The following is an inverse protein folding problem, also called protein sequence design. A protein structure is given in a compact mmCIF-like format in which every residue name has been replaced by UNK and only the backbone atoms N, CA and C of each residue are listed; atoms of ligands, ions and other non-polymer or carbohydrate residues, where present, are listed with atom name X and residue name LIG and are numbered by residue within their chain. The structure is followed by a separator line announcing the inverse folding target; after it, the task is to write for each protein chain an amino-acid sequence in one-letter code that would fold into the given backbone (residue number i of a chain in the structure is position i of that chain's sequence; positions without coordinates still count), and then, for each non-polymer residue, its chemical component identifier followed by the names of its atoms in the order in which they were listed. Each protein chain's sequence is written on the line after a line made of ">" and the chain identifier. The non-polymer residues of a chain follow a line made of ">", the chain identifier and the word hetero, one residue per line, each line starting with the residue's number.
data_IF_811946745706
#
_entry.id   IF_811946745706
#
_cell.length_a   1.000
_cell.length_b   1.000
_cell.length_c   1.000
_cell.angle_alpha   90.00
_cell.angle_beta   90.00
_cell.angle_gamma   90.00
#
_symmetry.space_group_name_H-M   'P 1'
#
loop_
_entity.id
_entity.type
_entity.pdbx_description
1 polymer ?
#
# COMPACT_ATOMS: atom_id res chain seq x y z
N UNK A 1 28.76 -15.67 16.01
CA UNK A 1 29.54 -14.60 16.49
C UNK A 1 28.57 -13.52 15.61
N UNK A 2 28.81 -13.91 14.02
CA UNK A 2 27.82 -13.58 13.05
C UNK A 2 26.71 -12.93 13.14
N UNK A 3 25.86 -13.84 13.61
CA UNK A 3 24.16 -14.19 13.59
C UNK A 3 23.86 -13.21 15.01
N UNK A 4 24.50 -12.90 15.57
CA UNK A 4 24.13 -11.65 16.91
C UNK A 4 24.07 -10.39 16.66
N UNK A 5 25.25 -9.80 15.36
CA UNK A 5 25.88 -8.88 15.31
C UNK A 5 24.83 -8.40 13.83
N UNK A 6 23.90 -8.95 13.43
CA UNK A 6 23.20 -8.61 12.01
C UNK A 6 22.11 -8.60 12.74
N UNK A 7 21.49 -8.70 13.77
CA UNK A 7 20.03 -8.76 14.21
C UNK A 7 20.34 -7.45 15.89
N UNK A 8 20.91 -7.08 15.90
CA UNK A 8 21.58 -5.91 16.82
C UNK A 8 20.80 -4.43 16.54
N UNK A 9 20.36 -3.87 15.54
CA UNK A 9 19.36 -2.81 15.27
C UNK A 9 18.29 -3.39 15.37
N UNK A 10 17.61 -4.34 15.02
CA UNK A 10 16.33 -4.61 15.86
C UNK A 10 15.69 -4.98 16.73
N UNK A 11 16.98 -5.41 17.89
CA UNK A 11 16.96 -5.52 19.08
C UNK A 11 16.69 -4.02 20.20
N UNK A 12 17.78 -3.10 19.30
CA UNK A 12 17.49 -1.94 19.43
C UNK A 12 16.24 -1.03 18.99
N UNK A 13 15.66 -1.00 18.00
CA UNK A 13 14.18 -0.90 17.72
C UNK A 13 13.65 -1.42 18.68
N UNK A 14 13.46 -2.68 19.41
CA UNK A 14 12.48 -3.11 19.76
C UNK A 14 12.56 -2.50 21.54
N UNK A 15 14.05 -2.52 21.95
CA UNK A 15 14.11 -1.64 22.73
C UNK A 15 13.63 -0.38 23.48
N UNK A 16 14.11 0.50 21.62
CA UNK A 16 13.36 1.77 21.90
C UNK A 16 11.49 1.68 22.06
N UNK A 17 11.04 1.01 21.55
CA UNK A 17 9.70 1.26 21.03
C UNK A 17 9.20 0.73 22.42
N UNK A 18 9.80 -0.41 22.76
CA UNK A 18 9.29 -0.80 24.80
C UNK A 18 9.71 -0.61 25.61
N UNK A 19 10.73 0.57 25.99
CA UNK A 19 10.66 1.78 26.60
C UNK A 19 9.73 2.84 26.58
N UNK A 20 10.08 3.21 25.13
CA UNK A 20 8.56 4.20 25.37
C UNK A 20 7.22 3.79 25.72
N UNK A 21 6.94 2.46 25.33
CA UNK A 21 5.52 2.20 26.18
C UNK A 21 5.49 1.73 27.59
N UNK A 22 6.81 0.74 27.97
CA UNK A 22 6.80 1.14 29.15
C UNK A 22 6.44 2.41 30.29
N UNK A 23 7.07 3.53 29.42
CA UNK A 23 6.82 4.66 30.29
C UNK A 23 5.72 4.93 30.02
N UNK A 24 5.22 4.71 28.83
CA UNK A 24 3.27 5.04 29.13
C UNK A 24 2.61 4.14 29.58
N UNK A 25 2.78 2.99 30.36
CA UNK A 25 2.36 2.21 31.02
C UNK A 25 2.23 2.52 32.41
N UNK A 26 3.59 3.25 32.77
CA UNK A 26 3.93 3.86 34.12
C UNK A 26 3.42 5.18 34.09
N UNK A 27 3.17 6.04 33.19
CA UNK A 27 2.24 7.00 32.88
C UNK A 27 0.54 6.72 33.18
N UNK A 28 -0.08 5.84 32.81
CA UNK A 28 -1.22 5.68 32.36
C UNK A 28 -1.76 5.00 33.43
N UNK A 29 -0.97 4.22 33.70
CA UNK A 29 -1.99 2.97 35.01
C UNK A 29 -0.93 2.41 36.05
N UNK A 30 -0.02 3.58 36.38
CA UNK A 30 0.71 3.78 37.55
C UNK A 30 1.97 2.74 37.80
N UNK A 31 2.75 2.52 38.72
CA UNK A 31 4.07 2.06 39.16
C UNK A 31 3.73 0.57 39.54
N UNK A 32 3.00 0.31 40.44
CA UNK A 32 2.30 -0.87 40.47
C UNK A 32 2.42 -1.92 39.59
N UNK A 33 1.67 -1.24 38.18
CA UNK A 33 1.15 -2.19 37.29
C UNK A 33 2.69 -2.54 36.18
N UNK A 34 3.22 -0.82 36.36
CA UNK A 34 4.38 -1.16 35.12
C UNK A 34 5.45 -2.23 36.08
N UNK A 35 5.53 -2.38 37.12
CA UNK A 35 6.20 -3.20 37.92
C UNK A 35 5.86 -4.43 37.28
N UNK A 36 4.44 -4.72 37.51
CA UNK A 36 4.24 -6.38 37.55
C UNK A 36 4.57 -6.63 35.92
N UNK A 37 4.05 -5.68 34.81
CA UNK A 37 4.89 -6.11 33.38
C UNK A 37 5.87 -6.70 33.57
N UNK A 38 7.01 -5.64 33.94
CA UNK A 38 8.54 -5.78 33.81
C UNK A 38 8.94 -7.23 34.40
N UNK A 39 8.05 -7.78 35.58
CA UNK A 39 8.20 -9.04 36.70
C UNK A 39 8.16 -9.97 35.73
N UNK A 40 6.65 -9.98 35.12
CA UNK A 40 6.37 -10.83 34.28
C UNK A 40 6.87 -11.20 32.77
N UNK A 41 7.44 -10.11 32.18
CA UNK A 41 8.69 -10.26 31.14
C UNK A 41 10.23 -10.79 31.92
N UNK A 42 10.30 -10.16 32.41
CA UNK A 42 11.33 -10.73 33.13
C UNK A 42 11.54 -12.39 33.27
N UNK A 43 10.28 -12.99 34.08
CA UNK A 43 9.95 -14.30 34.76
C UNK A 43 9.97 -14.90 33.37
N UNK A 44 9.07 -14.93 32.33
CA UNK A 44 8.95 -15.20 31.08
C UNK A 44 9.95 -15.34 30.41
N UNK A 45 11.25 -15.18 30.37
CA UNK A 45 12.09 -15.11 29.94
C UNK A 45 13.22 -16.33 30.92
N UNK A 46 13.08 -16.02 31.81
CA UNK A 46 13.75 -17.25 32.89
C UNK A 46 12.93 -18.32 32.61
N UNK A 47 11.41 -18.52 32.55
CA UNK A 47 10.82 -19.88 31.74
C UNK A 47 11.16 -20.16 30.43
N UNK A 48 10.93 -19.33 29.80
CA UNK A 48 12.05 -19.79 28.60
C UNK A 48 13.49 -20.19 28.48
N UNK A 49 14.15 -19.96 29.60
CA UNK A 49 15.78 -20.64 29.25
C UNK A 49 15.45 -21.91 30.75
N UNK A 50 14.54 -22.19 30.70
CA UNK A 50 14.65 -23.11 32.04
C UNK A 50 14.96 -22.83 32.95
N UNK A 51 14.58 -21.90 33.58
CA UNK A 51 15.67 -21.89 35.21
C UNK A 51 14.59 -21.66 36.32
N UNK A 52 13.33 -21.76 35.53
CA UNK A 52 12.10 -21.40 36.62
C UNK A 52 10.88 -22.33 36.24
N UNK A 53 9.61 -22.81 36.45
CA UNK A 53 8.65 -23.56 35.75
C UNK A 53 7.53 -22.53 35.54
N UNK A 54 6.76 -23.16 35.18
CA UNK A 54 5.70 -21.66 34.76
C UNK A 54 4.34 -21.75 35.68
N UNK A 55 4.36 -22.31 36.67
CA UNK A 55 3.88 -22.25 37.92
C UNK A 55 4.36 -20.90 38.39
N UNK A 56 6.20 -20.67 38.50
CA UNK A 56 6.32 -19.81 39.64
C UNK A 56 5.58 -18.34 39.02
N UNK A 57 5.77 -18.05 37.11
CA UNK A 57 5.33 -17.51 36.39
C UNK A 57 3.95 -17.11 36.73
N UNK A 58 3.06 -18.10 36.71
CA UNK A 58 1.61 -18.08 37.11
C UNK A 58 1.38 -17.46 38.12
N UNK A 59 2.36 -17.25 39.69
CA UNK A 59 1.98 -17.50 40.87
C UNK A 59 2.18 -15.64 40.95
N UNK A 60 2.63 -14.95 39.71
CA UNK A 60 2.62 -13.19 39.60
C UNK A 60 1.50 -12.73 39.90
N UNK A 61 0.57 -13.61 39.21
CA UNK A 61 -0.59 -12.90 39.23
C UNK A 61 -1.64 -13.78 39.98
N UNK A 62 -1.63 -14.11 40.63
CA UNK A 62 -2.37 -14.76 42.00
C UNK A 62 -2.78 -13.88 42.62
N UNK A 63 -3.83 -13.04 43.02
CA UNK A 63 -4.93 -12.21 43.57
C UNK A 63 -4.96 -11.07 42.85
N UNK A 64 -4.74 -10.77 41.54
CA UNK A 64 -4.67 -9.06 41.01
C UNK A 64 -6.48 -9.77 40.82
N UNK A 65 -6.75 -8.23 40.33
CA UNK A 65 -8.18 -7.93 39.77
C UNK A 65 -7.69 -7.71 38.51
N UNK A 66 -9.13 -7.20 38.22
CA UNK A 66 -9.25 -7.23 36.97
C UNK A 66 -8.94 -5.80 36.15
N UNK A 67 -8.56 -4.62 36.92
CA UNK A 67 -8.48 -3.76 36.89
C UNK A 67 -6.88 -3.72 36.25
N UNK A 68 -6.33 -4.68 37.38
CA UNK A 68 -4.56 -4.87 36.98
C UNK A 68 -4.53 -5.55 35.99
N UNK A 69 -5.00 -6.52 36.09
CA UNK A 69 -4.96 -7.83 34.58
C UNK A 69 -5.39 -7.20 33.50
N UNK A 70 -6.14 -5.98 33.13
CA UNK A 70 -6.25 -5.65 31.84
C UNK A 70 -5.43 -4.62 31.37
N UNK A 71 -4.55 -4.17 32.06
CA UNK A 71 -3.36 -2.85 31.67
C UNK A 71 -1.95 -3.97 31.23
N UNK A 72 -2.14 -4.95 32.46
CA UNK A 72 -0.98 -6.32 31.79
C UNK A 72 -1.14 -6.80 30.55
N UNK A 73 -2.12 -7.29 30.35
CA UNK A 73 -2.84 -8.19 28.81
C UNK A 73 -2.30 -6.79 27.77
N UNK A 74 -2.92 -6.02 27.78
CA UNK A 74 -2.60 -4.67 27.27
C UNK A 74 -1.44 -4.48 26.47
N UNK A 75 -0.46 -4.60 27.97
CA UNK A 75 1.21 -3.95 27.54
C UNK A 75 1.85 -5.09 26.82
N UNK A 76 1.44 -6.66 27.08
CA UNK A 76 2.04 -7.38 26.15
C UNK A 76 1.22 -7.24 24.57
N UNK A 77 -0.02 -7.17 24.45
CA UNK A 77 -0.35 -7.11 23.65
C UNK A 77 0.15 -5.58 22.23
N UNK A 78 0.14 -4.71 23.18
CA UNK A 78 0.96 -3.91 22.42
C UNK A 78 2.64 -3.96 22.09
N UNK A 79 3.53 -4.15 22.86
CA UNK A 79 4.49 -4.86 22.72
C UNK A 79 4.82 -5.43 21.53
N UNK A 80 3.74 -6.83 21.49
CA UNK A 80 3.81 -7.72 20.48
C UNK A 80 3.89 -6.99 18.87
N UNK A 81 2.77 -6.48 18.72
CA UNK A 81 2.43 -4.91 17.90
C UNK A 81 3.71 -4.32 17.62
N UNK A 82 4.40 -3.81 18.47
CA UNK A 82 5.20 -2.75 18.27
C UNK A 82 6.80 -3.92 18.11
N UNK A 83 6.65 -4.78 17.98
CA UNK A 83 8.35 -5.99 18.24
C UNK A 83 7.92 -6.12 16.76
N UNK A 84 6.53 -6.41 16.10
CA UNK A 84 6.30 -6.91 14.44
C UNK A 84 6.71 -5.27 13.60
N UNK A 85 6.66 -4.40 14.27
CA UNK A 85 7.08 -3.34 13.53
C UNK A 85 8.46 -2.87 13.49
N UNK A 86 9.22 -3.34 14.68
CA UNK A 86 10.61 -3.23 14.59
C UNK A 86 11.05 -4.27 13.69
N UNK A 87 10.72 -5.21 13.98
CA UNK A 87 10.78 -7.15 12.92
C UNK A 87 10.54 -6.75 11.01
N UNK A 88 9.29 -5.94 10.50
CA UNK A 88 9.33 -5.60 9.51
C UNK A 88 10.39 -4.17 9.35
N UNK A 89 10.56 -3.48 10.03
CA UNK A 89 11.88 -2.19 9.50
C UNK A 89 13.29 -3.32 9.85
N UNK A 90 13.50 -4.17 10.47
CA UNK A 90 14.75 -4.77 10.08
C UNK A 90 14.74 -5.63 8.68
N UNK A 91 13.43 -5.93 8.15
CA UNK A 91 13.93 -6.82 7.00
C UNK A 91 14.18 -5.63 6.36
N UNK A 92 13.50 -4.62 5.75
CA UNK A 92 13.81 -3.73 4.81
C UNK A 92 15.13 -3.11 4.88
N UNK A 93 15.93 -3.54 6.06
CA UNK A 93 17.13 -2.65 6.54
C UNK A 93 18.08 -3.83 6.27
N UNK A 94 17.85 -5.17 6.01
CA UNK A 94 18.81 -6.69 5.45
C UNK A 94 18.39 -5.99 4.37
N UNK A 95 17.55 -5.95 3.40
CA UNK A 95 17.15 -6.49 2.21
C UNK A 95 18.08 -5.22 1.81
N UNK A 96 17.98 -3.82 1.64
CA UNK A 96 18.92 -3.02 1.42
C UNK A 96 20.71 -2.91 1.59
N UNK A 97 21.37 -3.82 3.06
CA UNK A 97 22.23 -4.24 2.60
C UNK A 97 22.21 -4.96 1.86
N UNK A 98 21.76 -6.60 1.57
CA UNK A 98 21.91 -6.95 0.93
C UNK A 98 22.06 -6.58 -0.72
N UNK A 99 21.27 -5.71 -1.07
CA UNK A 99 21.10 -5.27 -2.12
C UNK A 99 22.60 -4.29 -2.31
N UNK A 100 22.84 -3.42 -1.31
CA UNK A 100 24.31 -3.12 -1.12
C UNK A 100 25.39 -3.37 -1.66
N UNK A 101 26.04 -4.78 -0.91
CA UNK A 101 26.71 -5.57 -0.73
C UNK A 101 26.62 -6.25 -2.21
N UNK A 102 25.85 -6.52 -3.19
CA UNK A 102 25.87 -6.75 -4.51
C UNK A 102 25.68 -8.78 -4.11
N UNK A 103 25.06 -8.99 -3.09
CA UNK A 103 24.93 -10.44 -2.39
C UNK A 103 23.98 -11.38 -3.82
N UNK A 104 24.30 -12.64 -4.24
CA UNK A 104 23.67 -13.46 -4.68
C UNK A 104 21.87 -13.12 -4.67
N UNK A 105 21.14 -12.87 -5.46
CA UNK A 105 19.53 -13.03 -4.85
C UNK A 105 19.13 -13.69 -4.27
N UNK A 106 17.89 -13.58 -3.38
CA UNK A 106 17.64 -14.10 -2.16
C UNK A 106 16.44 -14.82 -2.92
N UNK A 107 16.31 -15.91 -2.65
CA UNK A 107 15.65 -17.40 -2.86
C UNK A 107 13.71 -16.55 -2.46
N UNK A 108 12.93 -16.59 -3.84
CA UNK A 108 11.98 -16.04 -4.23
C UNK A 108 11.39 -14.64 -4.38
N UNK A 109 13.14 -13.95 -5.31
CA UNK A 109 12.84 -13.02 -5.54
C UNK A 109 12.24 -12.72 -7.40
N UNK A 110 12.71 -11.55 -7.45
CA UNK A 110 12.36 -11.45 -8.61
C UNK A 110 14.00 -12.03 -9.43
N UNK A 111 14.84 -11.15 -8.79
CA UNK A 111 16.14 -11.22 -9.52
C UNK A 111 16.40 -12.39 -9.78
N UNK A 112 16.00 -13.59 -8.29
CA UNK A 112 16.52 -15.27 -8.45
C UNK A 112 15.66 -15.62 -9.04
N UNK A 113 14.58 -15.00 -9.63
CA UNK A 113 13.82 -16.12 -10.64
C UNK A 113 14.29 -15.57 -12.02
N UNK A 114 14.81 -14.45 -12.40
CA UNK A 114 15.34 -14.15 -13.38
C UNK A 114 16.67 -14.54 -14.15
N UNK A 115 17.56 -15.04 -12.90
CA UNK A 115 18.50 -15.53 -13.01
C UNK A 115 18.34 -17.11 -13.36
N UNK A 116 17.19 -17.88 -13.29
CA UNK A 116 16.87 -19.37 -13.60
C UNK A 116 16.29 -19.15 -14.67
N UNK A 117 15.45 -18.20 -15.25
CA UNK A 117 15.40 -17.79 -16.43
C UNK A 117 16.44 -18.08 -17.60
N UNK A 118 17.26 -17.02 -17.03
CA UNK A 118 18.69 -17.27 -17.95
C UNK A 118 19.45 -18.16 -17.94
N UNK A 119 19.68 -19.09 -16.77
CA UNK A 119 19.84 -20.68 -16.86
C UNK A 119 19.23 -21.84 -17.96
N UNK A 120 18.11 -21.02 -17.72
CA UNK A 120 17.11 -22.30 -18.30
C UNK A 120 17.00 -22.40 -20.27
N UNK A 121 17.81 -21.46 -20.76
CA UNK A 121 18.44 -20.85 -21.87
C UNK A 121 17.08 -20.80 -22.80
N UNK A 122 15.96 -20.51 -22.51
CA UNK A 122 14.27 -20.33 -22.94
C UNK A 122 14.44 -19.25 -24.23
N UNK A 123 13.91 -19.82 -25.40
CA UNK A 123 13.68 -18.42 -26.41
C UNK A 123 12.63 -17.74 -25.82
N UNK A 124 12.73 -16.51 -26.82
CA UNK A 124 11.55 -15.56 -26.52
C UNK A 124 9.92 -16.19 -26.68
N UNK A 125 10.14 -16.74 -27.49
CA UNK A 125 8.18 -17.02 -28.30
C UNK A 125 7.96 -18.31 -26.86
N UNK A 126 8.74 -19.15 -26.58
CA UNK A 126 8.79 -20.03 -25.14
C UNK A 126 8.01 -19.12 -24.11
N UNK A 127 8.74 -18.12 -23.59
CA UNK A 127 8.49 -17.32 -22.68
C UNK A 127 7.27 -16.36 -22.87
N UNK A 128 6.87 -16.21 -24.13
CA UNK A 128 5.41 -15.78 -24.35
C UNK A 128 4.21 -16.18 -24.42
N UNK A 129 5.03 -17.38 -25.08
CA UNK A 129 3.23 -17.80 -24.51
C UNK A 129 3.27 -18.62 -23.18
N UNK A 130 3.91 -18.91 -22.71
CA UNK A 130 3.88 -19.07 -20.76
C UNK A 130 3.81 -17.65 -20.75
N UNK A 131 4.04 -16.26 -20.70
CA UNK A 131 3.18 -15.32 -19.98
C UNK A 131 1.72 -14.81 -20.79
N UNK A 132 0.95 -15.46 -22.01
CA UNK A 132 -0.01 -15.12 -22.69
C UNK A 132 -1.04 -15.75 -21.36
N UNK A 133 -1.47 -14.73 -21.47
CA UNK A 133 -2.81 -15.00 -20.03
C UNK A 133 -2.16 -15.30 -18.90
N UNK A 134 -1.17 -14.89 -18.09
CA UNK A 134 -0.86 -15.24 -17.20
C UNK A 134 -1.54 -14.48 -16.19
N UNK A 135 -1.70 -14.50 -15.27
CA UNK A 135 -2.19 -13.69 -14.13
C UNK A 135 -1.76 -14.73 -12.45
N UNK A 136 -1.16 -13.57 -11.76
CA UNK A 136 -0.75 -13.61 -10.47
C UNK A 136 -1.81 -12.99 -9.78
N UNK A 137 -2.45 -13.04 -8.74
CA UNK A 137 -3.80 -12.71 -8.12
C UNK A 137 -4.08 -12.82 -6.81
N UNK A 138 -3.02 -11.92 -5.83
CA UNK A 138 -3.46 -11.89 -4.48
C UNK A 138 -4.92 -11.78 -4.35
N UNK A 139 -5.49 -12.31 -3.77
CA UNK A 139 -7.18 -12.13 -2.96
C UNK A 139 -6.79 -11.81 -1.77
N UNK A 140 -7.79 -10.57 -1.65
CA UNK A 140 -7.94 -10.34 -0.25
C UNK A 140 -9.41 -10.98 0.06
N UNK A 141 -9.36 -12.09 1.22
CA UNK A 141 -9.89 -12.79 1.74
C UNK A 141 -10.78 -12.15 3.02
N UNK A 142 -11.99 -12.28 3.44
CA UNK A 142 -12.58 -11.54 4.65
C UNK A 142 -12.24 -12.34 5.69
N UNK A 143 -11.65 -11.95 7.02
CA UNK A 143 -11.44 -12.76 7.81
C UNK A 143 -12.31 -12.44 9.30
N UNK A 144 -12.75 -12.79 9.63
CA UNK A 144 -14.08 -12.75 11.15
C UNK A 144 -13.21 -12.28 11.74
N UNK A 145 -12.46 -12.89 12.14
CA UNK A 145 -10.95 -13.05 13.39
C UNK A 145 -10.54 -11.79 13.82
N UNK A 146 -10.59 -10.65 12.16
CA UNK A 146 -9.53 -9.30 12.23
C UNK A 146 -10.17 -8.14 12.92
N UNK A 147 -10.98 -8.15 14.02
CA UNK A 147 -11.60 -7.00 14.63
C UNK A 147 -11.06 -5.95 14.82
N UNK A 148 -10.25 -5.58 13.99
CA UNK A 148 -9.00 -4.46 14.93
C UNK A 148 -9.76 -3.14 14.13
N UNK A 149 -9.49 -2.20 15.23
CA UNK A 149 -10.19 -0.63 14.69
C UNK A 149 -9.24 -0.08 13.67
N UNK A 150 -10.05 0.47 12.67
CA UNK A 150 -9.25 1.05 11.80
C UNK A 150 -7.84 2.33 12.00
N UNK A 151 -8.21 2.93 12.96
CA UNK A 151 -7.46 3.94 13.76
C UNK A 151 -6.22 2.97 14.58
N UNK A 152 -6.17 1.81 14.86
CA UNK A 152 -5.01 1.00 15.18
C UNK A 152 -4.28 0.86 14.08
N UNK A 153 -4.85 0.34 12.82
CA UNK A 153 -3.97 0.46 11.72
C UNK A 153 -3.11 1.72 11.16
N UNK A 154 -4.18 2.89 11.08
CA UNK A 154 -3.80 3.84 10.96
C UNK A 154 -2.49 4.91 11.82
N UNK A 155 -2.69 4.01 13.03
CA UNK A 155 -1.52 4.47 14.46
C UNK A 155 -0.04 3.82 13.67
N UNK A 156 -0.26 2.37 13.44
CA UNK A 156 0.65 1.30 13.20
C UNK A 156 0.87 1.98 12.51
N UNK A 157 0.71 2.44 11.14
CA UNK A 157 1.46 2.29 10.07
C UNK A 157 2.30 3.67 9.89
N UNK A 158 1.56 4.65 10.91
CA UNK A 158 2.40 5.93 11.09
C UNK A 158 3.49 5.58 12.54
N UNK A 159 3.59 4.49 12.83
CA UNK A 159 4.52 4.12 13.53
C UNK A 159 5.61 3.74 13.01
N UNK A 160 5.02 2.83 12.02
CA UNK A 160 6.30 1.92 10.98
C UNK A 160 6.79 3.13 10.19
N UNK A 161 6.44 4.47 9.83
CA UNK A 161 6.78 5.39 8.62
C UNK A 161 7.86 6.31 9.56
N UNK A 162 7.77 6.30 11.06
CA UNK A 162 8.36 7.01 11.96
C UNK A 162 9.64 6.43 11.99
N UNK A 163 9.73 4.65 12.07
CA UNK A 163 10.77 4.04 12.22
C UNK A 163 11.50 3.57 11.10
N UNK A 164 11.02 4.18 9.77
CA UNK A 164 11.95 4.10 8.39
C UNK A 164 13.16 5.19 8.50
N UNK A 165 12.06 6.72 9.05
CA UNK A 165 12.99 7.81 9.15
C UNK A 165 14.36 7.94 9.87
N UNK A 166 13.71 7.20 11.36
CA UNK A 166 15.12 6.62 11.90
C UNK A 166 16.22 5.55 11.36
N UNK A 167 15.38 4.59 10.82
CA UNK A 167 16.44 3.80 9.93
C UNK A 167 17.30 4.68 9.07
N UNK A 168 16.67 5.31 8.51
CA UNK A 168 17.81 6.11 7.43
C UNK A 168 18.01 7.83 8.33
N UNK A 169 18.46 7.55 9.65
CA UNK A 169 19.34 8.71 10.36
C UNK A 169 18.55 9.99 10.24
N UNK A 170 17.03 10.20 10.20
CA UNK A 170 16.58 10.82 10.48
C UNK A 170 15.92 11.42 11.70
N UNK A 171 16.70 12.50 12.37
CA UNK A 171 15.96 13.00 13.97
C UNK A 171 14.38 13.41 13.56
N UNK A 172 14.27 14.02 12.71
CA UNK A 172 12.82 15.12 12.13
C UNK A 172 12.06 14.77 11.15
N UNK A 173 11.00 14.27 11.40
CA UNK A 173 9.81 14.55 10.08
C UNK A 173 9.94 15.49 9.14
N UNK A 174 9.34 15.63 7.78
CA UNK A 174 9.32 16.57 6.96
C UNK A 174 8.94 18.19 7.66
N UNK A 175 8.01 18.03 8.34
CA UNK A 175 7.19 19.27 8.42
C UNK A 175 8.47 19.62 9.92
N UNK A 176 9.25 19.14 10.84
CA UNK A 176 10.34 19.28 11.83
C UNK A 176 9.74 19.48 12.82
N UNK A 177 9.54 18.05 12.56
CA UNK A 177 9.07 17.90 14.50
C UNK A 177 9.77 16.50 14.87
N UNK A 178 10.24 16.13 16.44
CA UNK A 178 11.17 14.84 16.55
C UNK A 178 10.70 14.02 16.28
N UNK A 179 11.66 12.92 15.63
CA UNK A 179 10.77 11.39 15.60
C UNK A 179 10.51 10.81 16.86
N UNK A 180 11.49 10.97 17.80
CA UNK A 180 11.25 9.92 18.61
C UNK A 180 9.87 10.65 20.00
N UNK A 181 9.69 11.89 19.77
CA UNK A 181 8.50 12.80 20.60
C UNK A 181 7.17 12.16 19.53
N UNK A 182 7.08 12.43 18.13
CA UNK A 182 6.05 11.83 17.53
C UNK A 182 5.90 9.88 17.59
N UNK A 183 6.96 9.39 18.20
CA UNK A 183 6.70 7.78 18.39
C UNK A 183 6.25 7.83 19.63
N UNK A 184 6.71 8.81 20.58
CA UNK A 184 6.23 8.63 22.11
C UNK A 184 4.23 8.79 21.41
N UNK A 185 4.13 9.71 20.87
CA UNK A 185 2.26 10.25 20.99
C UNK A 185 1.88 9.31 20.27
N UNK A 186 2.21 8.64 18.82
CA UNK A 186 1.46 7.67 18.57
C UNK A 186 0.84 6.25 19.43
N UNK A 187 2.33 6.02 20.10
CA UNK A 187 2.13 4.80 20.79
C UNK A 187 1.27 5.24 22.25
N UNK A 188 1.26 6.44 23.07
CA UNK A 188 0.13 6.96 24.08
C UNK A 188 -1.14 6.65 23.30
N UNK A 189 -1.90 7.07 22.17
CA UNK A 189 -3.24 7.04 21.15
C UNK A 189 -2.96 6.04 21.11
N UNK A 190 -2.31 4.51 20.63
CA UNK A 190 -2.38 3.26 20.50
C UNK A 190 -2.70 2.94 21.65
N UNK A 191 -2.47 3.16 22.92
CA UNK A 191 -2.07 2.59 24.37
C UNK A 191 -3.65 3.24 25.04
N UNK A 192 -4.31 4.00 24.24
CA UNK A 192 -6.04 4.82 24.71
C UNK A 192 -7.09 4.42 23.86
N UNK A 193 -6.33 3.63 22.47
CA UNK A 193 -7.04 3.05 21.90
C UNK A 193 -7.71 1.90 22.40
N UNK A 194 -8.85 1.53 22.28
CA UNK A 194 -9.57 0.16 22.19
C UNK A 194 -9.34 -0.52 21.28
N UNK A 195 -8.35 -1.90 21.29
CA UNK A 195 -7.66 -2.72 20.52
C UNK A 195 -9.38 -3.37 19.23
N UNK A 196 -10.02 -3.43 20.54
CA UNK A 196 -11.20 -4.48 19.68
C UNK A 196 -12.62 -3.92 19.85
N UNK A 197 -13.38 -3.91 18.43
CA UNK A 197 -14.61 -3.14 18.36
C UNK A 197 -15.44 -4.17 19.21
N UNK A 198 -16.60 -3.39 20.04
CA UNK A 198 -17.69 -4.20 21.21
C UNK A 198 -18.88 -4.74 19.92
N UNK A 199 -18.94 -3.79 19.14
CA UNK A 199 -19.61 -4.31 17.75
C UNK A 199 -19.78 -5.33 16.79
N UNK A 200 -20.38 -6.18 16.35
CA UNK A 200 -20.70 -7.14 16.25
C UNK A 200 -19.72 -6.35 14.19
N UNK A 201 -19.08 -7.03 13.82
CA UNK A 201 -19.10 -6.21 12.05
C UNK A 201 -20.06 -7.02 11.46
N UNK A 202 -20.40 -5.77 10.42
CA UNK A 202 -21.01 -5.97 9.36
C UNK A 202 -20.23 -6.13 8.21
N UNK A 203 -20.76 -6.66 7.07
CA UNK A 203 -20.33 -7.16 5.94
C UNK A 203 -19.88 -5.69 4.83
N UNK A 204 -20.05 -4.40 5.55
CA UNK A 204 -20.08 -2.85 4.88
C UNK A 204 -18.54 -2.98 5.64
N UNK A 205 -18.01 -3.15 6.86
CA UNK A 205 -17.08 -2.84 7.50
C UNK A 205 -16.12 -3.58 7.00
N UNK A 206 -16.06 -4.91 6.79
CA UNK A 206 -15.15 -5.63 6.29
C UNK A 206 -14.84 -5.66 4.65
N UNK A 207 -15.41 -4.63 3.86
CA UNK A 207 -15.64 -4.39 2.87
C UNK A 207 -14.45 -2.95 2.46
N UNK A 208 -15.28 -2.15 3.65
CA UNK A 208 -14.24 -1.22 3.73
C UNK A 208 -12.33 -1.29 4.62
N UNK A 209 -12.15 -2.30 5.32
CA UNK A 209 -11.32 -2.98 5.91
C UNK A 209 -10.64 -3.62 4.55
N UNK A 210 -11.20 -4.44 3.70
CA UNK A 210 -10.34 -4.88 2.44
C UNK A 210 -10.07 -4.04 1.78
N UNK A 211 -10.56 -2.88 0.85
CA UNK A 211 -10.09 -1.60 0.04
C UNK A 211 -9.34 -0.77 0.80
N UNK A 212 -9.11 -0.71 1.85
CA UNK A 212 -7.77 -0.12 2.58
C UNK A 212 -6.71 -0.59 2.13
N UNK A 213 -6.13 -1.33 2.07
CA UNK A 213 -5.26 -2.10 1.25
C UNK A 213 -4.71 -1.42 0.45
N UNK A 214 -5.95 -0.85 -1.01
CA UNK A 214 -5.04 -0.49 -2.12
C UNK A 214 -4.63 0.82 -1.55
N UNK A 215 -5.12 2.06 -1.22
CA UNK A 215 -4.28 3.38 -1.20
C UNK A 215 -3.01 3.13 -0.24
N UNK A 216 -3.21 2.14 0.58
CA UNK A 216 -2.19 2.20 2.06
C UNK A 216 -0.61 1.27 0.85
N UNK A 217 -1.31 0.63 0.06
CA UNK A 217 -0.02 -0.51 -0.47
C UNK A 217 -0.26 -0.87 -2.27
N UNK A 218 -1.52 -1.19 -2.20
CA UNK A 218 -1.44 -1.54 -3.85
C UNK A 218 -1.50 -1.40 -4.94
N UNK A 219 -1.72 0.07 -4.85
CA UNK A 219 -1.84 1.20 -5.95
C UNK A 219 -0.56 2.05 -5.82
N UNK A 220 0.79 1.64 -5.58
CA UNK A 220 2.12 2.09 -5.26
C UNK A 220 3.23 0.80 -5.55
N UNK A 221 2.43 0.05 -5.18
CA UNK A 221 3.58 -1.63 -5.10
C UNK A 221 3.11 -2.46 -6.38
N UNK A 222 2.03 -2.78 -7.27
CA UNK A 222 1.94 -3.22 -7.94
C UNK A 222 2.20 -2.83 -9.51
N UNK A 223 2.15 -1.47 -9.77
CA UNK A 223 2.65 -1.18 -11.06
C UNK A 223 4.27 -1.03 -11.05
N UNK A 224 4.60 -0.92 -9.64
CA UNK A 224 6.59 -1.07 -9.76
C UNK A 224 6.97 -2.51 -10.14
N UNK A 225 5.93 -3.53 -9.65
CA UNK A 225 6.10 -4.69 -9.99
C UNK A 225 6.01 -5.31 -11.05
N UNK A 226 5.19 -4.93 -11.71
CA UNK A 226 4.48 -5.35 -12.83
C UNK A 226 5.80 -4.37 -14.04
N UNK A 227 5.80 -3.26 -13.87
CA UNK A 227 7.52 -2.69 -14.36
C UNK A 227 8.21 -2.81 -14.45
N UNK A 228 9.06 -3.58 -13.45
CA UNK A 228 10.34 -4.33 -13.04
C UNK A 228 10.21 -5.83 -13.95
N UNK A 229 8.96 -6.34 -13.66
CA UNK A 229 8.83 -7.41 -15.03
C UNK A 229 8.73 -7.05 -16.33
N UNK A 230 8.29 -6.04 -16.86
CA UNK A 230 8.47 -5.85 -17.94
C UNK A 230 9.86 -5.07 -18.58
N UNK A 231 10.11 -4.78 -17.88
CA UNK A 231 11.96 -3.70 -18.24
C UNK A 231 12.64 -5.17 -17.74
N UNK A 232 12.94 -5.70 -17.24
CA UNK A 232 13.71 -7.23 -16.95
C UNK A 232 13.65 -8.27 -18.10
N UNK A 233 12.03 -8.36 -18.53
CA UNK A 233 11.67 -9.45 -19.71
C UNK A 233 12.53 -8.60 -20.64
N UNK A 234 11.97 -7.15 -21.52
CA UNK A 234 12.64 -6.21 -22.20
C UNK A 234 14.28 -6.05 -22.31
N UNK A 235 14.97 -6.13 -21.53
CA UNK A 235 16.42 -6.14 -21.51
C UNK A 235 17.01 -7.88 -21.96
N UNK A 236 16.43 -8.75 -21.23
CA UNK A 236 16.71 -10.03 -22.27
C UNK A 236 16.53 -10.66 -23.33
N UNK A 237 15.17 -9.77 -24.12
CA UNK A 237 14.37 -9.90 -25.39
C UNK A 237 13.88 -8.75 -26.09
N UNK A 238 14.67 -7.66 -26.15
CA UNK A 238 14.85 -6.25 -26.69
C UNK A 238 13.54 -6.35 -28.19
N UNK A 239 13.44 -7.26 -28.96
CA UNK A 239 12.85 -7.23 -30.01
C UNK A 239 11.20 -7.76 -30.33
N UNK A 240 11.14 -8.55 -28.60
CA UNK A 240 9.85 -9.41 -28.22
C UNK A 240 8.95 -8.74 -27.47
N UNK A 241 7.91 -8.48 -28.29
CA UNK A 241 6.66 -8.18 -26.89
C UNK A 241 6.14 -9.37 -26.08
N UNK A 242 6.48 -9.54 -24.50
CA UNK A 242 6.40 -10.76 -23.85
C UNK A 242 5.43 -10.10 -22.96
N UNK A 243 4.75 -9.07 -22.88
CA UNK A 243 3.83 -8.69 -21.82
C UNK A 243 3.06 -7.36 -22.25
N UNK A 244 1.71 -7.62 -22.87
CA UNK A 244 1.00 -6.68 -23.27
C UNK A 244 0.08 -6.33 -21.76
N UNK A 245 -0.54 -7.23 -21.34
CA UNK A 245 -0.93 -7.02 -19.76
C UNK A 245 -0.23 -7.06 -18.41
N UNK A 246 -0.86 -6.34 -17.69
CA UNK A 246 0.04 -6.78 -16.21
C UNK A 246 -0.27 -8.17 -15.66
N UNK A 247 0.61 -9.08 -15.32
CA UNK A 247 1.01 -9.51 -14.65
C UNK A 247 0.07 -10.17 -13.06
N UNK A 248 0.47 -9.30 -12.39
CA UNK A 248 -0.43 -9.14 -11.07
C UNK A 248 -1.39 -8.03 -10.81
N UNK A 249 -2.76 -8.61 -10.57
CA UNK A 249 -3.77 -8.19 -10.27
C UNK A 249 -4.06 -8.85 -9.04
N UNK A 250 -4.94 -7.18 -8.34
CA UNK A 250 -5.62 -8.12 -6.92
C UNK A 250 -7.07 -8.28 -7.15
N UNK A 251 -7.36 -9.59 -6.27
CA UNK A 251 -8.63 -9.79 -6.38
C UNK A 251 -9.07 -9.71 -4.97
N UNK A 252 -10.68 -9.97 -4.80
CA UNK A 252 -10.86 -9.70 -3.55
C UNK A 252 -12.51 -10.90 -3.49
N UNK A 253 -12.46 -11.56 -2.37
CA UNK A 253 -13.82 -12.43 -1.93
C UNK A 253 -14.62 -11.59 -1.27
N UNK A 254 -14.26 -10.45 -0.56
CA UNK A 254 -15.28 -10.07 0.35
C UNK A 254 -16.37 -9.05 -0.04
N UNK A 255 -17.56 -9.44 0.20
CA UNK A 255 -18.70 -9.06 -0.34
C UNK A 255 -18.80 -9.62 -1.57
N UNK A 256 -18.31 -10.96 -2.19
CA UNK A 256 -18.64 -11.45 -3.45
C UNK A 256 -18.68 -13.02 -2.98
N UNK A 257 -18.21 -13.65 -2.17
CA UNK A 257 -17.77 -15.21 -1.71
C UNK A 257 -19.33 -15.11 -0.66
N UNK A 258 -19.81 -16.07 -0.86
CA UNK A 258 -21.19 -16.52 -0.13
C UNK A 258 -20.79 -17.45 0.95
N UNK A 259 -19.89 -18.78 0.61
CA UNK A 259 -18.99 -19.71 1.67
C UNK A 259 -20.49 -19.91 2.50
N UNK A 260 -21.94 -20.22 2.24
CA UNK A 260 -23.34 -20.15 3.35
C UNK A 260 -23.87 -18.90 3.54
N UNK A 261 -22.60 -17.80 4.13
CA UNK A 261 -23.31 -16.54 4.95
C UNK A 261 -23.81 -15.96 3.95
N UNK A 262 -25.52 -16.32 4.68
CA UNK A 262 -27.14 -15.31 3.94
C UNK A 262 -27.07 -13.81 3.63
N UNK A 263 -25.87 -13.52 4.59
CA UNK A 263 -25.48 -11.70 4.65
C UNK A 263 -24.98 -11.12 3.20
N UNK A 264 -24.54 -12.60 2.94
CA UNK A 264 -23.63 -11.67 1.29
C UNK A 264 -24.83 -11.68 -0.12
N UNK A 265 -25.78 -10.70 -0.42
CA UNK A 265 -26.60 -10.69 -1.23
C UNK A 265 -26.45 -10.27 -2.27
N UNK A 266 -27.12 -10.17 -3.05
CA UNK A 266 -26.81 -9.10 -4.83
C UNK A 266 -26.58 -7.61 -4.65
N UNK A 267 -27.53 -7.10 -3.58
CA UNK A 267 -26.78 -5.73 -2.59
C UNK A 267 -25.36 -5.44 -2.25
N UNK A 268 -24.91 -6.57 -1.41
CA UNK A 268 -24.24 -6.57 -0.84
C UNK A 268 -22.20 -6.18 -2.23
N UNK A 269 -22.96 -7.29 -3.11
CA UNK A 269 -21.62 -7.74 -4.32
C UNK A 269 -22.39 -6.30 -5.11
N UNK A 270 -23.26 -5.33 -4.77
CA UNK A 270 -23.15 -3.85 -5.73
C UNK A 270 -22.93 -2.88 -4.80
N UNK A 271 -22.95 -3.07 -3.50
CA UNK A 271 -22.34 -2.40 -2.63
C UNK A 271 -20.54 -2.36 -2.92
N UNK A 272 -20.40 -3.62 -2.75
CA UNK A 272 -18.67 -4.38 -2.70
C UNK A 272 -17.96 -3.39 -4.26
N UNK A 273 -18.72 -3.79 -5.19
CA UNK A 273 -18.54 -3.36 -6.36
C UNK A 273 -18.04 -1.35 -6.70
N UNK A 274 -19.11 -1.18 -6.09
CA UNK A 274 -19.35 0.09 -6.02
C UNK A 274 -18.00 0.70 -5.60
N UNK A 275 -17.75 0.66 -3.69
CA UNK A 275 -16.99 0.83 -2.82
C UNK A 275 -15.34 0.39 -3.34
N UNK A 276 -15.45 -0.15 -4.45
CA UNK A 276 -14.16 -0.73 -5.36
C UNK A 276 -14.10 0.41 -6.13
N UNK A 277 -14.80 0.38 -6.70
CA UNK A 277 -14.70 1.62 -8.10
C UNK A 277 -14.72 2.77 -7.70
N UNK A 278 -15.33 3.26 -6.77
CA UNK A 278 -15.05 4.26 -6.01
C UNK A 278 -13.47 4.57 -5.66
N UNK A 279 -13.03 3.67 -5.09
CA UNK A 279 -11.50 3.60 -4.45
C UNK A 279 -10.52 3.79 -5.27
N UNK A 280 -10.97 3.13 -6.85
CA UNK A 280 -10.23 2.95 -8.03
C UNK A 280 -9.84 4.27 -8.70
N UNK A 281 -11.37 4.86 -8.80
CA UNK A 281 -11.88 6.49 -9.49
C UNK A 281 -10.88 7.57 -8.45
N UNK A 282 -10.91 7.26 -7.46
CA UNK A 282 -10.23 8.56 -6.21
C UNK A 282 -8.72 8.48 -6.50
N UNK A 283 -8.21 7.07 -6.69
CA UNK A 283 -6.66 7.33 -6.78
C UNK A 283 -6.57 7.95 -8.22
N UNK A 284 -7.01 7.29 -9.81
CA UNK A 284 -6.97 7.88 -10.66
C UNK A 284 -7.62 9.15 -10.61
N UNK A 285 -8.29 10.17 -9.65
CA UNK A 285 -8.84 11.64 -9.93
C UNK A 285 -7.08 11.96 -8.76
N UNK A 286 -6.64 11.40 -8.27
CA UNK A 286 -5.07 12.41 -7.50
C UNK A 286 -4.10 12.31 -8.37
N UNK A 287 -3.89 10.80 -9.52
CA UNK A 287 -2.93 11.07 -10.05
C UNK A 287 -3.20 11.87 -11.28
N UNK A 288 -4.30 12.09 -12.03
CA UNK A 288 -4.72 12.92 -13.04
C UNK A 288 -4.05 14.39 -12.70
N UNK A 289 -4.51 15.02 -11.48
CA UNK A 289 -4.47 15.85 -11.10
C UNK A 289 -2.72 16.26 -10.89
N UNK A 290 -2.06 15.11 -9.95
CA UNK A 290 -0.64 15.44 -10.23
C UNK A 290 0.27 15.53 -11.18
N UNK A 291 -0.28 15.21 -12.37
CA UNK A 291 -0.21 15.00 -14.05
C UNK A 291 -0.49 16.43 -14.40
N UNK A 292 -1.49 16.69 -14.14
CA UNK A 292 -1.80 18.13 -14.25
C UNK A 292 -0.89 19.17 -13.85
N UNK A 293 -0.57 19.13 -12.81
CA UNK A 293 0.30 19.73 -12.04
C UNK A 293 1.75 20.07 -12.53
N UNK A 294 2.13 18.56 -12.81
CA UNK A 294 3.42 18.65 -13.73
C UNK A 294 3.51 18.75 -14.73
N UNK A 295 2.87 18.39 -15.94
CA UNK A 295 2.70 18.68 -17.34
C UNK A 295 2.42 20.12 -17.82
N UNK A 296 2.79 21.31 -17.41
CA UNK A 296 2.27 22.70 -17.53
C UNK A 296 3.30 23.37 -18.39
N UNK A 297 3.91 22.31 -19.40
CA UNK A 297 4.94 22.91 -20.68
C UNK A 297 3.73 23.91 -21.67
N UNK A 298 4.23 25.08 -21.74
CA UNK A 298 3.96 25.72 -22.99
C UNK A 298 4.17 25.46 -24.44
N UNK A 299 3.28 25.58 -24.86
CA UNK A 299 3.26 25.76 -26.80
C UNK A 299 3.66 26.68 -27.68
N UNK A 300 4.57 27.16 -26.77
CA UNK A 300 5.35 28.91 -26.72
C UNK A 300 6.92 28.00 -27.09
N UNK A 301 7.00 27.23 -26.28
CA UNK A 301 8.75 26.32 -26.11
C UNK A 301 8.64 25.00 -26.25
N UNK A 302 6.99 24.14 -26.25
CA UNK A 302 7.42 23.22 -26.68
C UNK A 302 6.54 22.33 -27.99
N UNK A 303 6.73 21.61 -29.12
CA UNK A 303 6.18 21.26 -30.07
C UNK A 303 4.78 19.78 -29.30
N UNK A 304 3.85 19.81 -29.79
CA UNK A 304 2.75 18.51 -28.98
C UNK A 304 1.98 18.25 -30.36
N UNK A 305 1.93 16.79 -30.46
CA UNK A 305 1.46 16.02 -31.67
C UNK A 305 0.17 16.18 -31.79
N UNK A 306 -0.19 16.90 -33.31
CA UNK A 306 -2.15 16.95 -33.64
C UNK A 306 -3.20 16.05 -33.31
N UNK A 307 -2.63 15.09 -32.55
CA UNK A 307 -4.00 13.97 -31.53
C UNK A 307 -3.77 14.91 -30.22
N UNK A 308 -2.56 15.22 -29.49
CA UNK A 308 -2.52 15.78 -28.08
C UNK A 308 -3.58 17.00 -28.26
N UNK A 309 -3.11 17.76 -29.53
CA UNK A 309 -3.80 19.01 -29.82
C UNK A 309 -5.37 19.00 -29.82
N UNK A 310 -5.67 18.14 -30.51
CA UNK A 310 -7.06 17.85 -30.69
C UNK A 310 -8.01 17.30 -29.44
N UNK A 311 -7.09 16.59 -28.28
CA UNK A 311 -7.68 15.89 -26.87
C UNK A 311 -7.86 17.76 -26.31
N UNK A 312 -6.93 18.16 -26.09
CA UNK A 312 -6.77 19.41 -25.37
C UNK A 312 -7.80 20.46 -26.03
N UNK A 313 -8.49 20.35 -27.20
CA UNK A 313 -9.49 21.06 -27.57
C UNK A 313 -10.28 21.42 -27.11
N UNK A 314 -11.06 19.82 -26.58
CA UNK A 314 -12.16 19.55 -25.78
C UNK A 314 -12.08 20.62 -24.38
N UNK A 315 -11.22 20.90 -23.96
CA UNK A 315 -11.16 21.87 -23.21
C UNK A 315 -11.52 23.16 -23.60
N UNK A 316 -12.30 24.01 -22.86
CA UNK A 316 -13.16 24.92 -23.09
C UNK A 316 -12.53 26.33 -22.40
N UNK A 317 -11.21 26.11 -21.59
CA UNK A 317 -11.22 26.93 -20.53
C UNK A 317 -10.05 27.89 -21.08
N UNK A 318 -10.60 29.47 -21.05
CA UNK A 318 -9.29 30.26 -21.82
C UNK A 318 -8.14 30.64 -20.90
N UNK A 319 -7.95 30.84 -19.47
CA UNK A 319 -6.63 30.94 -18.88
C UNK A 319 -6.24 30.02 -19.33
N UNK A 320 -6.11 28.61 -19.81
CA UNK A 320 -4.94 28.09 -19.78
C UNK A 320 -4.62 27.65 -21.37
N UNK A 321 -4.44 28.43 -22.02
CA UNK A 321 -4.27 28.62 -23.78
C UNK A 321 -3.65 27.85 -24.50
N UNK A 322 -2.33 28.19 -23.87
CA UNK A 322 -1.12 27.46 -24.05
C UNK A 322 -0.36 26.34 -23.69
N UNK A 323 -0.86 25.56 -22.55
CA UNK A 323 -0.55 24.69 -21.95
C UNK A 323 -1.67 23.38 -22.72
N UNK A 324 -1.16 22.62 -23.85
CA UNK A 324 -1.75 22.00 -23.93
C UNK A 324 -1.88 20.75 -23.05
N UNK A 325 -0.69 20.15 -22.82
CA UNK A 325 -0.51 18.82 -21.76
C UNK A 325 -1.89 18.84 -21.29
N UNK A 326 -1.54 19.96 -19.54
CA UNK A 326 -2.96 20.35 -19.38
C UNK A 326 -4.06 20.48 -19.69
N UNK A 327 -4.32 20.79 -20.61
CA UNK A 327 -5.68 21.02 -20.87
C UNK A 327 -6.48 19.37 -21.45
N UNK A 328 -5.45 18.58 -21.91
CA UNK A 328 -5.52 17.20 -22.54
C UNK A 328 -5.69 16.21 -21.07
N UNK A 329 -4.92 16.77 -19.77
CA UNK A 329 -5.44 15.59 -18.81
C UNK A 329 -6.79 16.44 -18.34
N UNK A 330 -6.96 18.13 -18.29
CA UNK A 330 -8.36 18.00 -17.63
C UNK A 330 -9.88 17.56 -18.64
N UNK A 331 -9.51 17.59 -20.18
CA UNK A 331 -10.25 16.64 -20.93
C UNK A 331 -10.62 15.29 -20.00
N UNK A 332 -9.58 14.34 -19.78
CA UNK A 332 -9.29 13.00 -19.08
C UNK A 332 -9.56 13.34 -17.91
N UNK A 333 -9.81 13.98 -17.10
CA UNK A 333 -9.88 14.43 -15.89
C UNK A 333 -11.72 14.62 -15.58
N UNK A 334 -12.10 15.69 -16.88
CA UNK A 334 -13.81 15.54 -16.85
C UNK A 334 -14.21 14.50 -17.15
N UNK A 335 -13.95 13.51 -18.19
CA UNK A 335 -14.10 12.13 -18.90
C UNK A 335 -14.44 11.07 -17.47
N UNK A 336 -13.32 11.37 -17.05
CA UNK A 336 -13.68 10.45 -15.66
C UNK A 336 -14.69 10.55 -14.47
N UNK A 337 -14.64 12.07 -14.42
CA UNK A 337 -15.80 12.29 -13.64
C UNK A 337 -17.50 12.20 -14.06
N UNK A 338 -17.31 12.20 -15.32
CA UNK A 338 -18.63 11.64 -15.87
C UNK A 338 -18.80 9.93 -16.16
N UNK A 339 -17.85 9.43 -15.91
CA UNK A 339 -17.68 8.14 -15.84
C UNK A 339 -17.93 7.94 -14.02
N UNK A 340 -17.68 8.15 -13.67
CA UNK A 340 -18.08 8.43 -12.20
C UNK A 340 -19.47 8.08 -11.45
N UNK A 341 -19.63 9.46 -12.20
CA UNK A 341 -21.28 9.83 -11.93
C UNK A 341 -22.37 8.94 -12.77
N UNK A 342 -21.98 7.90 -13.61
CA UNK A 342 -22.82 6.79 -13.66
C UNK A 342 -22.71 5.59 -13.28
N UNK A 343 -21.25 5.39 -13.17
CA UNK A 343 -20.77 3.79 -12.33
C UNK A 343 -21.48 3.96 -11.10
N UNK A 344 -21.41 5.04 -9.95
CA UNK A 344 -21.47 5.34 -8.93
C UNK A 344 -23.32 5.87 -8.44
N UNK A 345 -23.28 6.12 -9.47
CA UNK A 345 -25.08 6.79 -9.66
C UNK A 345 -24.96 8.29 -8.59
N UNK A 346 -24.28 8.78 -8.63
CA UNK A 346 -23.78 10.03 -7.94
C UNK A 346 -22.50 10.66 -8.83
N UNK A 347 -22.66 12.46 -8.36
CA UNK A 347 -21.73 12.86 -8.88
C UNK A 347 -20.34 12.85 -7.86
N UNK A 348 -18.80 12.65 -7.89
CA UNK A 348 -18.43 12.87 -6.98
C UNK A 348 -17.87 14.20 -6.82
N UNK A 349 -17.75 14.53 -4.87
CA UNK A 349 -17.75 15.89 -4.27
C UNK A 349 -17.22 16.57 -5.20
N UNK A 350 -15.84 17.07 -5.48
CA UNK A 350 -15.93 18.37 -5.79
C UNK A 350 -14.81 17.87 -7.08
N UNK A 351 -15.57 16.94 -8.08
CA UNK A 351 -15.01 17.09 -9.09
C UNK A 351 -15.15 17.77 -10.77
N UNK A 352 -14.16 18.27 -11.97
CA UNK A 352 -14.36 18.96 -12.61
C UNK A 352 -15.53 18.54 -13.75
N UNK A 353 -16.61 18.95 -13.28
CA UNK A 353 -17.76 18.75 -14.59
C UNK A 353 -17.63 19.81 -15.69
N UNK A 354 -17.35 18.85 -17.10
CA UNK A 354 -16.81 19.95 -18.52
C UNK A 354 -17.92 19.50 -19.14
N UNK A 355 -19.32 18.59 -18.96
CA UNK A 355 -20.20 18.14 -19.68
C UNK A 355 -19.38 17.29 -20.60
N UNK A 356 -18.54 16.34 -20.48
CA UNK A 356 -17.68 15.54 -21.61
C UNK A 356 -18.36 14.27 -21.16
N UNK A 357 -18.47 13.61 -22.63
CA UNK A 357 -18.77 12.11 -22.98
C UNK A 357 -17.74 11.47 -21.90
N UNK A 358 -18.79 10.16 -20.76
CA UNK A 358 -17.90 9.54 -20.07
C UNK A 358 -17.00 8.24 -21.10
N UNK A 359 -15.95 7.89 -20.42
CA UNK A 359 -15.34 6.62 -20.97
C UNK A 359 -16.32 5.45 -21.00
N UNK A 360 -16.20 5.13 -21.92
CA UNK A 360 -17.08 3.34 -22.72
C UNK A 360 -16.85 2.14 -21.86
N UNK A 361 -15.16 2.19 -22.08
CA UNK A 361 -13.96 1.45 -21.79
C UNK A 361 -13.07 1.38 -20.87
N UNK A 362 -12.56 1.24 -20.34
CA UNK A 362 -11.46 1.63 -19.93
C UNK A 362 -9.99 1.55 -20.78
N UNK A 363 -10.10 0.87 -22.28
CA UNK A 363 -9.71 0.95 -22.37
C UNK A 363 -9.48 2.51 -23.97
N UNK A 364 -9.97 3.23 -23.93
CA UNK A 364 -10.96 4.24 -24.40
C UNK A 364 -9.80 5.00 -23.46
N UNK A 365 -9.85 5.03 -21.73
CA UNK A 365 -9.13 6.04 -21.02
C UNK A 365 -7.55 5.68 -21.41
N UNK A 366 -6.98 4.47 -21.66
CA UNK A 366 -5.52 4.11 -22.10
C UNK A 366 -5.15 4.99 -23.63
N UNK A 367 -6.19 5.04 -24.11
CA UNK A 367 -5.91 5.19 -25.56
C UNK A 367 -5.74 6.98 -25.40
N UNK A 368 -6.26 7.53 -24.55
CA UNK A 368 -6.32 8.97 -24.29
C UNK A 368 -4.60 9.36 -23.59
N UNK A 369 -4.45 8.60 -22.32
CA UNK A 369 -2.80 8.72 -22.27
C UNK A 369 -1.75 8.03 -23.13
N UNK A 370 -2.17 7.21 -24.12
CA UNK A 370 -0.96 7.02 -24.95
C UNK A 370 -1.04 8.24 -25.74
N UNK A 371 -1.89 9.03 -26.13
CA UNK A 371 -1.77 10.10 -27.09
C UNK A 371 -0.85 11.19 -26.11
N UNK A 372 -1.03 11.31 -24.56
CA UNK A 372 0.09 11.93 -23.65
C UNK A 372 1.26 11.88 -23.59
N UNK A 373 1.73 10.23 -23.81
CA UNK A 373 2.71 9.75 -24.16
C UNK A 373 3.51 9.70 -24.80
N UNK A 374 2.86 9.44 -26.07
CA UNK A 374 2.86 9.48 -27.16
C UNK A 374 4.01 10.41 -28.19
N UNK A 375 2.74 11.54 -27.51
CA UNK A 375 3.55 13.05 -27.90
C UNK A 375 4.36 13.74 -27.31
N UNK A 376 4.31 12.89 -25.84
CA UNK A 376 5.92 13.26 -24.76
C UNK A 376 7.26 12.76 -25.53
N UNK A 377 7.06 11.92 -25.87
CA UNK A 377 8.35 10.57 -26.56
C UNK A 377 8.57 11.33 -27.29
N UNK A 378 7.67 11.91 -29.12
CA UNK A 378 8.00 12.27 -29.98
C UNK A 378 8.40 14.08 -29.99
N UNK A 379 8.57 14.64 -28.92
CA UNK A 379 9.21 15.91 -29.00
C UNK A 379 10.06 15.66 -27.83
N UNK A 380 10.76 15.07 -27.26
CA UNK A 380 12.22 14.70 -26.70
C UNK A 380 11.58 14.99 -25.38
N UNK A 381 10.33 14.88 -25.11
CA UNK A 381 10.35 14.43 -23.40
C UNK A 381 10.40 12.97 -23.02
N UNK A 382 10.78 12.39 -23.68
CA UNK A 382 10.76 11.00 -22.99
C UNK A 382 10.89 10.55 -21.56
N UNK A 383 12.05 11.65 -20.88
CA UNK A 383 11.78 10.93 -19.30
C UNK A 383 10.99 11.70 -18.45
N UNK A 384 9.85 12.27 -18.92
CA UNK A 384 8.56 13.09 -18.33
C UNK A 384 7.31 11.83 -19.21
N UNK A 385 7.29 11.15 -20.14
CA UNK A 385 6.90 10.22 -20.72
C UNK A 385 6.91 8.80 -19.56
N UNK A 386 8.48 8.41 -19.21
CA UNK A 386 8.70 7.40 -18.48
C UNK A 386 8.27 7.88 -17.05
N UNK A 387 7.99 8.88 -16.09
CA UNK A 387 7.44 8.97 -15.15
C UNK A 387 6.16 9.11 -15.43
N UNK A 388 5.22 9.43 -16.64
CA UNK A 388 3.88 8.80 -16.85
C UNK A 388 3.55 7.53 -16.97
N UNK A 389 4.57 6.79 -17.57
CA UNK A 389 4.36 5.29 -17.64
C UNK A 389 3.97 4.50 -16.24
N UNK A 390 5.19 5.37 -15.07
CA UNK A 390 5.48 4.66 -14.10
C UNK A 390 4.41 5.19 -12.99
N UNK A 391 3.26 5.98 -13.40
CA UNK A 391 2.48 6.83 -12.28
C UNK A 391 0.79 6.29 -13.08
N UNK A 392 0.97 5.84 -14.14
CA UNK A 392 -0.06 5.23 -15.28
C UNK A 392 0.33 3.74 -15.54
N UNK A 393 1.36 3.64 -15.59
CA UNK A 393 1.51 2.04 -16.13
C UNK A 393 2.08 0.83 -15.70
N UNK A 394 1.59 0.52 -14.81
CA UNK A 394 2.05 -1.11 -14.48
C UNK A 394 1.23 -1.71 -13.99
N UNK A 395 0.06 -1.21 -13.97
CA UNK A 395 -1.15 -2.08 -13.43
C UNK A 395 -1.97 -1.17 -12.80
N UNK A 396 -2.16 0.16 -12.18
CA UNK A 396 -2.77 0.81 -11.69
C UNK A 396 -4.02 1.19 -12.28
N UNK A 397 -4.17 1.21 -13.50
CA UNK A 397 -5.36 1.48 -14.66
C UNK A 397 -6.01 0.13 -15.31
N UNK A 398 -5.20 -0.89 -14.65
CA UNK A 398 -5.93 -1.97 -15.14
C UNK A 398 -6.45 -2.56 -13.78
N UNK A 399 -6.77 -1.80 -12.61
CA UNK A 399 -6.86 -2.03 -11.51
C UNK A 399 -8.42 -1.82 -11.32
N UNK A 400 -8.94 -1.53 -12.85
CA UNK A 400 -10.83 -1.63 -12.92
C UNK A 400 -11.37 -2.31 -12.42
N UNK A 401 -12.01 -2.58 -11.35
CA UNK A 401 -12.67 -2.22 -10.41
C UNK A 401 -11.87 -3.56 -9.89
N UNK A 402 -11.47 -4.50 -8.57
CA UNK A 402 -10.65 -5.47 -8.52
C UNK A 402 -12.04 -6.49 -8.69
N UNK A 403 -11.47 -7.41 -9.44
CA UNK A 403 -12.21 -8.54 -10.14
C UNK A 403 -12.70 -9.35 -8.84
N UNK A 404 -13.84 -9.49 -8.23
CA UNK A 404 -14.70 -10.15 -7.45
C UNK A 404 -14.78 -11.47 -8.26
N UNK A 405 -14.05 -12.44 -7.55
CA UNK A 405 -14.05 -13.98 -7.89
C UNK A 405 -14.97 -14.37 -7.37
N UNK A 406 -15.81 -15.26 -8.05
CA UNK A 406 -17.43 -15.54 -7.55
C UNK A 406 -16.83 -17.14 -6.72
#
# INVERSE_FOLDING_TARGET
>A
MMRSEATEPMRDDIRLLGAILGDTVREQNGEAVFELVERARVESFRVRRSEIERAELAALFDGIDIHQAIPVIRAFTHFALLANVAEDIHRERRRAIHIEARESPQNSSLAATFLKLDSAELDAVTVADALTGALVSPVITAHPTETRRRTVFDTQRRITELMRLRMHGHAETADGRDVERELRRHIVTLWQTALIRLSRLKIQDEIETGLRYYPAAFFDVMPQVNAEVRTALGARWPDAHLLDEPILRPGSWIGGDRDGNPNVTAEVVRLATGRAAYTALEHYFVEITALEQELSMSARLVKVSDELATLAGGCKEPARGDEPYRRALRVIHGRLTATAAEILDRQPGNELNLGLERYSTPADLLADLDIVDASLRAHGSAVLADDLVNMSGGGAWYAWPPVLYE
#
